data_IF_114817290671
#
_entry.id   IF_114817290671
#
_cell.length_a   1.000
_cell.length_b   1.000
_cell.length_c   1.000
_cell.angle_alpha   90.00
_cell.angle_beta   90.00
_cell.angle_gamma   90.00
#
_symmetry.space_group_name_H-M   'P 1'
#
loop_
_entity.id
_entity.type
_entity.pdbx_description
1 polymer ?
#
# COMPACT_ATOMS: atom_id res chain seq x y z
N UNK A 1 25.47 15.83 18.87
CA UNK A 1 25.33 15.64 17.56
C UNK A 1 25.28 14.24 17.08
N UNK A 2 25.98 13.43 18.10
CA UNK A 2 25.42 11.89 17.95
C UNK A 2 24.41 10.96 17.87
N UNK A 3 23.29 11.74 18.59
CA UNK A 3 22.51 10.71 19.53
C UNK A 3 21.32 10.96 18.43
N UNK A 4 21.16 12.70 17.97
CA UNK A 4 20.45 13.13 16.55
C UNK A 4 20.44 12.16 15.54
N UNK A 5 21.78 11.76 14.67
CA UNK A 5 21.90 11.14 14.17
C UNK A 5 21.75 9.97 14.12
N UNK A 6 21.72 8.97 15.33
CA UNK A 6 21.40 7.50 15.44
C UNK A 6 19.26 7.68 15.20
N UNK A 7 18.63 8.48 16.19
CA UNK A 7 17.02 8.63 16.16
C UNK A 7 16.71 8.74 14.70
N UNK A 8 17.09 9.61 13.70
CA UNK A 8 17.02 9.54 12.65
C UNK A 8 16.77 8.16 11.43
N UNK A 9 18.31 7.34 12.08
CA UNK A 9 18.48 6.68 11.38
C UNK A 9 17.28 5.00 12.10
N UNK A 10 17.31 5.22 13.09
CA UNK A 10 15.79 4.26 14.10
C UNK A 10 14.77 5.03 12.99
N UNK A 11 14.56 6.10 13.00
CA UNK A 11 12.85 6.36 11.97
C UNK A 11 13.00 6.29 10.59
N UNK A 12 14.03 6.43 9.60
CA UNK A 12 14.45 6.04 8.80
C UNK A 12 14.26 4.54 8.48
N UNK A 13 14.64 3.53 9.27
CA UNK A 13 14.26 2.06 9.14
C UNK A 13 13.55 1.41 9.25
N UNK A 14 12.38 2.13 10.34
CA UNK A 14 10.98 2.22 10.93
C UNK A 14 10.04 2.50 9.45
N UNK A 15 10.58 3.47 8.72
CA UNK A 15 9.58 4.23 8.19
C UNK A 15 9.46 2.78 7.26
N UNK A 16 10.92 2.16 6.54
CA UNK A 16 11.13 1.63 5.63
C UNK A 16 10.88 -0.23 6.15
N UNK A 17 10.96 -0.75 7.35
CA UNK A 17 10.43 -1.98 7.77
C UNK A 17 8.72 -1.78 7.70
N UNK A 18 8.26 -1.05 8.12
CA UNK A 18 6.38 -0.72 8.30
C UNK A 18 5.74 -0.65 6.86
N UNK A 19 6.74 -0.05 5.77
CA UNK A 19 6.36 -0.57 4.56
C UNK A 19 6.38 -2.00 3.68
N UNK A 20 7.32 -2.58 4.28
CA UNK A 20 7.51 -3.64 3.98
C UNK A 20 6.88 -4.97 4.84
N UNK A 21 6.58 -4.56 6.17
CA UNK A 21 6.05 -5.05 6.72
C UNK A 21 4.45 -5.38 6.05
N UNK A 22 4.09 -4.02 6.03
CA UNK A 22 2.37 -4.07 5.62
C UNK A 22 2.53 -4.72 4.31
N UNK A 23 3.19 -4.97 3.01
CA UNK A 23 2.80 -5.62 1.96
C UNK A 23 3.10 -6.70 2.35
N UNK A 24 3.91 -7.34 3.23
CA UNK A 24 3.77 -9.11 3.50
C UNK A 24 2.24 -9.62 4.16
N UNK A 25 1.76 -8.28 4.85
CA UNK A 25 0.79 -8.75 5.99
C UNK A 25 -0.71 -8.55 4.98
N UNK A 26 -0.72 -7.71 4.13
CA UNK A 26 -1.74 -7.48 3.45
C UNK A 26 -1.78 -8.61 2.42
N UNK A 27 -1.04 -9.24 2.06
CA UNK A 27 -0.88 -10.27 1.34
C UNK A 27 -1.04 -11.74 1.53
N UNK A 28 -0.75 -12.24 3.33
CA UNK A 28 -1.02 -13.34 3.96
C UNK A 28 -1.98 -13.76 4.52
N UNK A 29 -2.67 -12.56 4.76
CA UNK A 29 -3.95 -12.47 5.47
C UNK A 29 -5.58 -11.87 4.82
N UNK A 30 -5.77 -11.65 3.27
CA UNK A 30 -6.53 -11.13 2.58
C UNK A 30 -7.05 -9.75 3.29
N UNK A 31 -6.12 -8.78 3.44
CA UNK A 31 -7.06 -7.51 4.41
C UNK A 31 -6.58 -6.50 2.98
N UNK A 32 -7.34 -6.06 2.89
CA UNK A 32 -7.41 -4.77 2.06
C UNK A 32 -8.30 -3.56 2.42
N UNK A 33 -8.04 -2.45 2.56
CA UNK A 33 -8.65 -1.07 2.91
C UNK A 33 -10.07 -0.94 1.74
N UNK A 34 -10.75 -0.35 3.31
CA UNK A 34 -12.22 -0.56 3.30
C UNK A 34 -12.58 0.52 2.05
N UNK A 35 -12.13 1.46 1.11
CA UNK A 35 -12.56 2.29 -0.32
C UNK A 35 -10.92 2.84 -0.92
N UNK A 36 -10.88 2.59 -2.03
CA UNK A 36 -10.28 3.51 -3.06
C UNK A 36 -9.53 4.67 -2.09
N UNK A 37 -10.41 5.41 -1.95
CA UNK A 37 -10.13 6.67 -1.22
C UNK A 37 -8.73 6.80 -0.50
N UNK A 38 -8.94 5.52 0.75
CA UNK A 38 -8.22 5.62 1.83
C UNK A 38 -6.73 4.53 1.26
N UNK A 39 -6.90 3.39 0.22
CA UNK A 39 -6.12 3.26 -0.12
C UNK A 39 -5.26 4.19 -1.12
N UNK A 40 -5.83 4.72 -1.63
CA UNK A 40 -5.42 5.66 -2.40
C UNK A 40 -4.27 7.05 -1.60
N UNK A 41 -4.89 7.70 -1.18
CA UNK A 41 -4.34 8.29 0.41
C UNK A 41 -3.31 7.59 1.28
N UNK A 42 -3.16 6.86 1.58
CA UNK A 42 -1.98 5.63 2.03
C UNK A 42 -1.19 5.66 1.20
N UNK A 43 -1.50 5.25 0.04
CA UNK A 43 0.18 4.83 -1.20
C UNK A 43 0.54 6.43 -1.23
N UNK A 44 -0.13 7.44 -1.26
CA UNK A 44 0.56 8.22 -1.60
C UNK A 44 1.20 9.13 -0.50
N UNK A 45 0.64 8.59 0.37
CA UNK A 45 1.60 8.65 1.72
C UNK A 45 3.27 8.21 1.56
N UNK A 46 2.99 7.02 1.67
CA UNK A 46 4.43 6.03 1.33
C UNK A 46 5.20 6.27 0.67
N UNK A 47 4.49 6.74 -0.98
CA UNK A 47 5.30 7.45 -1.99
C UNK A 47 6.13 8.59 -1.74
N UNK A 48 5.93 9.38 -0.90
CA UNK A 48 6.71 10.61 -0.35
C UNK A 48 7.85 10.00 1.18
N UNK A 49 7.13 9.20 1.98
CA UNK A 49 7.43 8.60 2.81
C UNK A 49 9.15 7.87 2.63
N UNK A 50 8.75 6.91 1.74
CA UNK A 50 10.05 6.23 1.44
C UNK A 50 11.28 6.52 0.69
N UNK A 51 10.86 7.41 0.30
CA UNK A 51 12.15 8.45 -0.68
C UNK A 51 12.75 9.34 0.30
N UNK A 52 11.84 9.71 1.44
CA UNK A 52 12.66 10.73 2.25
C UNK A 52 13.36 9.43 3.19
N UNK A 53 12.67 9.13 3.86
CA UNK A 53 13.70 7.88 4.88
C UNK A 53 14.83 7.54 4.08
N UNK A 54 15.13 6.92 2.88
CA UNK A 54 16.23 6.76 2.15
C UNK A 54 16.97 8.05 1.87
N UNK A 55 16.68 9.13 1.40
CA UNK A 55 16.85 10.60 1.69
C UNK A 55 17.81 10.82 3.35
N UNK A 56 17.20 9.94 4.48
CA UNK A 56 17.44 10.63 5.72
C UNK A 56 19.23 9.69 5.58
N UNK A 57 18.89 8.54 5.27
CA UNK A 57 20.20 7.45 5.80
C UNK A 57 20.78 7.92 4.64
N UNK A 58 21.11 8.49 3.23
CA UNK A 58 22.03 8.95 2.37
C UNK A 58 22.75 9.97 3.95
N UNK A 59 21.83 11.07 3.76
CA UNK A 59 22.26 12.26 4.63
C UNK A 59 22.97 11.55 5.73
N UNK A 60 22.59 10.77 6.46
CA UNK A 60 23.13 10.30 7.83
C UNK A 60 24.74 9.79 7.72
N UNK A 61 24.57 9.08 6.08
CA UNK A 61 26.28 8.09 5.93
C UNK A 61 27.24 9.45 5.44
N UNK A 62 27.05 10.75 5.36
CA UNK A 62 27.89 11.54 5.73
C UNK A 62 28.98 11.55 6.72
N UNK A 63 30.19 11.85 6.34
CA UNK A 63 31.11 11.91 7.36
C UNK A 63 31.81 13.47 7.10
N UNK A 64 32.48 13.39 8.39
CA UNK A 64 33.32 15.14 8.50
C UNK A 64 34.70 15.32 7.62
N UNK A 65 35.09 13.73 7.05
CA UNK A 65 36.45 13.59 6.79
C UNK A 65 36.02 13.69 5.10
N UNK A 66 34.89 13.95 4.54
CA UNK A 66 34.87 13.68 2.75
C UNK A 66 34.97 14.90 2.22
N UNK A 67 35.93 15.24 1.10
CA UNK A 67 35.86 15.88 0.25
C UNK A 67 34.89 16.84 -0.35
N UNK A 68 34.62 17.95 -0.74
CA UNK A 68 33.43 18.38 -1.48
C UNK A 68 33.05 17.75 -2.48
N UNK A 69 33.90 17.34 -3.64
CA UNK A 69 33.45 16.23 -4.44
C UNK A 69 32.84 15.52 -4.35
N UNK A 70 33.23 14.55 -3.68
CA UNK A 70 32.23 13.27 -2.71
C UNK A 70 30.75 13.43 -2.20
N UNK A 71 31.06 14.86 -1.54
CA UNK A 71 29.93 15.18 -1.06
C UNK A 71 28.84 15.43 -2.38
N UNK A 72 29.06 16.31 -3.24
CA UNK A 72 28.19 16.67 -3.92
C UNK A 72 27.67 15.22 -5.25
N UNK A 73 28.59 14.44 -5.28
CA UNK A 73 28.22 13.42 -6.03
C UNK A 73 27.31 12.14 -5.40
N UNK A 74 27.80 12.27 -3.67
CA UNK A 74 26.21 11.44 -3.12
C UNK A 74 25.26 12.19 -3.19
N UNK A 75 24.32 13.67 -3.14
CA UNK A 75 23.90 14.11 -3.15
C UNK A 75 23.16 13.96 -4.11
N UNK A 76 23.99 14.31 -5.47
CA UNK A 76 23.60 14.12 -6.90
C UNK A 76 22.86 12.31 -6.92
N UNK A 77 23.73 11.16 -6.33
CA UNK A 77 23.42 10.08 -6.43
C UNK A 77 21.90 9.74 -5.49
N UNK A 78 21.98 10.61 -4.52
CA UNK A 78 20.63 10.45 -3.58
C UNK A 78 19.56 11.05 -4.22
N UNK A 79 19.44 12.06 -4.81
CA UNK A 79 18.57 13.24 -5.11
C UNK A 79 17.85 12.18 -6.57
N UNK A 80 19.04 11.48 -7.41
CA UNK A 80 18.38 10.71 -8.53
C UNK A 80 17.65 9.61 -8.10
N UNK A 81 18.07 8.56 -7.05
CA UNK A 81 17.73 7.58 -6.36
C UNK A 81 16.44 7.84 -5.78
N UNK A 82 16.32 8.95 -5.20
CA UNK A 82 14.91 9.25 -4.52
C UNK A 82 13.69 9.29 -6.36
N UNK A 83 14.22 10.32 -6.82
CA UNK A 83 13.88 10.65 -7.92
C UNK A 83 12.91 8.80 -8.83
N UNK A 84 13.80 8.19 -8.87
CA UNK A 84 13.50 7.09 -9.59
C UNK A 84 12.75 6.41 -8.79
N UNK A 85 12.81 6.06 -7.28
CA UNK A 85 12.00 5.11 -6.63
C UNK A 85 10.71 5.94 -6.42
N UNK A 86 10.66 7.23 -6.56
CA UNK A 86 9.25 8.08 -6.53
C UNK A 86 8.37 7.59 -7.72
N UNK A 87 9.32 7.57 -8.99
CA UNK A 87 8.90 6.97 -10.53
C UNK A 87 8.37 5.75 -10.30
N UNK A 88 9.34 5.07 -10.06
CA UNK A 88 9.07 3.65 -9.92
C UNK A 88 7.45 2.71 -9.24
N UNK A 89 7.86 4.17 -7.88
CA UNK A 89 6.52 3.62 -6.64
C UNK A 89 5.52 3.92 -7.32
N UNK A 90 5.03 5.17 -7.94
CA UNK A 90 4.18 5.69 -8.64
C UNK A 90 3.98 5.07 -9.92
N UNK A 91 4.53 4.88 -10.86
CA UNK A 91 4.36 3.76 -12.11
C UNK A 91 3.63 2.38 -11.33
N UNK A 92 4.66 1.31 -10.58
CA UNK A 92 3.85 0.18 -10.21
C UNK A 92 2.70 0.16 -9.43
N UNK A 93 2.41 1.11 -8.84
CA UNK A 93 1.32 1.30 -8.11
C UNK A 93 -0.03 2.06 -8.36
N UNK A 94 0.37 2.52 -9.89
CA UNK A 94 -1.26 2.69 -10.74
C UNK A 94 -1.27 1.80 -11.48
N UNK A 95 -0.38 0.34 -11.54
CA UNK A 95 -1.30 -0.06 -12.98
C UNK A 95 -2.23 -0.98 -12.80
N UNK A 96 -2.40 -1.68 -11.33
CA UNK A 96 -3.69 -2.20 -11.34
C UNK A 96 -4.59 -2.45 -9.62
N UNK A 97 -5.37 -1.62 -9.27
CA UNK A 97 -5.85 -1.77 -8.18
C UNK A 97 -7.30 -2.38 -8.04
N UNK A 98 -7.51 -3.25 -7.03
CA UNK A 98 -8.71 -3.73 -6.40
C UNK A 98 -9.41 -2.58 -5.97
N UNK A 99 -11.03 -2.69 -6.67
CA UNK A 99 -12.18 -1.87 -6.18
C UNK A 99 -12.92 -2.48 -5.73
N UNK A 100 -13.92 -2.08 -4.98
CA UNK A 100 -15.56 -3.08 -4.69
C UNK A 100 -16.34 -2.38 -5.31
N UNK A 101 -16.71 -2.61 -6.22
CA UNK A 101 -18.23 -2.16 -6.81
C UNK A 101 -19.70 -2.08 -6.52
N UNK A 102 -20.82 -3.01 -6.62
CA UNK A 102 -21.68 -3.09 -5.49
C UNK A 102 -22.24 -3.81 -4.51
N UNK A 103 -22.62 -4.08 -3.72
CA UNK A 103 -22.59 -5.02 -2.52
C UNK A 103 -24.22 -5.74 -3.03
N UNK A 104 -23.84 -6.93 -3.64
CA UNK A 104 -24.77 -8.13 -4.04
C UNK A 104 -25.30 -8.57 -2.88
N UNK A 105 -25.51 -9.10 -1.65
CA UNK A 105 -25.85 -9.54 -0.81
C UNK A 105 -25.41 -8.80 0.67
N UNK A 106 -26.47 -9.17 1.77
CA UNK A 106 -26.21 -8.72 3.16
C UNK A 106 -26.19 -9.88 4.02
N UNK A 107 -25.45 -10.61 5.21
CA UNK A 107 -25.42 -11.34 5.74
C UNK A 107 -26.49 -11.08 6.91
N UNK A 108 -27.17 -11.79 7.36
CA UNK A 108 -28.49 -11.05 8.15
C UNK A 108 -28.25 -11.05 9.41
N UNK A 109 -27.19 -11.56 9.95
CA UNK A 109 -27.07 -11.65 11.48
C UNK A 109 -25.54 -11.27 11.64
N UNK A 110 -24.68 -11.48 10.59
CA UNK A 110 -23.26 -10.34 11.10
C UNK A 110 -22.65 -9.24 9.99
N UNK A 111 -21.63 -8.71 10.09
CA UNK A 111 -21.33 -7.68 9.60
C UNK A 111 -20.35 -7.62 8.23
N UNK A 112 -21.25 -8.79 7.73
CA UNK A 112 -20.50 -9.59 6.51
C UNK A 112 -21.26 -9.13 5.15
N UNK A 113 -20.44 -8.93 4.21
CA UNK A 113 -21.27 -8.77 2.44
C UNK A 113 -20.52 -9.33 1.70
N UNK A 114 -21.67 -9.70 0.65
CA UNK A 114 -20.74 -10.52 -0.62
C UNK A 114 -20.80 -9.08 -1.30
N UNK A 115 -19.84 -8.64 -2.14
CA UNK A 115 -19.47 -7.57 -3.26
C UNK A 115 -18.82 -7.90 -4.42
N UNK A 116 -19.38 -7.52 -5.39
CA UNK A 116 -17.92 -7.72 -6.36
C UNK A 116 -16.77 -7.12 -6.09
N UNK A 117 -15.32 -7.74 -6.83
CA UNK A 117 -13.96 -7.03 -6.79
C UNK A 117 -13.89 -6.91 -8.08
N UNK A 118 -13.28 -6.09 -8.46
CA UNK A 118 -12.74 -5.66 -10.22
C UNK A 118 -11.45 -5.29 -9.62
N UNK A 119 -10.41 -5.55 -11.08
CA UNK A 119 -8.97 -5.02 -10.68
C UNK A 119 -8.97 -3.94 -12.04
N UNK A 120 -8.78 -2.56 -11.60
CA UNK A 120 -9.17 -2.03 -12.55
C UNK A 120 -7.75 -1.42 -12.52
N UNK A 121 -7.16 -1.48 -14.20
CA UNK A 121 -5.75 -1.35 -14.63
C UNK A 121 -6.07 -0.34 -15.74
N UNK A 122 -6.53 0.78 -15.10
CA UNK A 122 -6.71 2.09 -16.03
C UNK A 122 -7.28 1.86 -17.31
N UNK A 123 -7.41 2.62 -18.13
CA UNK A 123 -8.31 2.75 -19.63
C UNK A 123 -8.08 2.00 -20.65
N UNK A 124 -7.95 0.88 -20.53
CA UNK A 124 -7.79 0.23 -21.45
C UNK A 124 -7.94 -1.76 -21.15
N UNK A 125 -8.40 -1.97 -19.85
CA UNK A 125 -8.78 -3.17 -19.67
C UNK A 125 -10.47 -3.03 -19.62
N UNK A 126 -10.94 -3.58 -20.85
CA UNK A 126 -12.43 -3.87 -21.59
C UNK A 126 -12.92 -5.58 -20.62
N UNK A 127 -11.96 -6.23 -20.11
CA UNK A 127 -12.11 -7.46 -19.80
C UNK A 127 -11.67 -7.44 -17.82
N UNK A 128 -12.21 -6.67 -16.99
CA UNK A 128 -11.53 -6.44 -16.10
C UNK A 128 -11.97 -8.06 -15.03
N UNK A 129 -11.32 -8.91 -14.75
CA UNK A 129 -11.80 -9.80 -13.75
C UNK A 129 -12.43 -9.51 -12.47
N UNK A 130 -14.33 -9.76 -12.68
CA UNK A 130 -15.28 -9.82 -11.47
C UNK A 130 -14.53 -11.12 -10.73
N UNK A 131 -14.81 -10.67 -9.34
CA UNK A 131 -14.22 -11.43 -8.19
C UNK A 131 -15.24 -11.57 -7.45
N UNK A 132 -16.32 -12.45 -6.77
CA UNK A 132 -17.07 -12.32 -5.67
C UNK A 132 -16.31 -12.49 -4.58
N UNK A 133 -16.52 -11.60 -3.62
CA UNK A 133 -15.79 -11.98 -2.31
C UNK A 133 -16.94 -11.59 -1.05
N UNK A 134 -16.57 -12.32 -0.07
CA UNK A 134 -17.41 -11.84 1.62
C UNK A 134 -16.36 -10.62 1.95
N UNK A 135 -16.87 -9.80 2.56
CA UNK A 135 -16.39 -8.66 3.37
C UNK A 135 -16.33 -8.44 4.27
N UNK A 136 -15.44 -8.25 5.56
CA UNK A 136 -15.61 -8.02 6.61
C UNK A 136 -15.45 -7.29 7.18
N UNK A 137 -15.82 -5.82 7.99
CA UNK A 137 -14.93 -4.60 8.28
C UNK A 137 -13.88 -4.92 9.57
N UNK A 138 -12.55 -4.83 9.38
CA UNK A 138 -11.98 -4.59 10.60
C UNK A 138 -11.39 -3.34 10.72
N UNK A 139 -12.52 -2.74 11.91
CA UNK A 139 -12.47 -1.29 12.31
C UNK A 139 -13.00 -0.26 11.07
N UNK A 140 -12.17 0.56 11.33
CA UNK A 140 -13.36 2.04 10.32
C UNK A 140 -11.84 1.67 8.91
N UNK A 141 -11.23 1.25 8.58
CA UNK A 141 -10.37 1.24 7.40
C UNK A 141 -10.08 0.54 6.95
N UNK A 142 -10.29 -0.92 7.19
CA UNK A 142 -9.73 -2.00 6.83
C UNK A 142 -10.73 -2.99 6.70
N UNK A 143 -10.83 -3.75 5.77
CA UNK A 143 -11.60 -4.91 5.46
C UNK A 143 -11.04 -6.48 5.23
N UNK A 144 -11.48 -7.36 5.81
CA UNK A 144 -10.86 -8.70 5.36
C UNK A 144 -11.80 -9.29 4.32
N UNK A 145 -10.92 -9.92 3.71
CA UNK A 145 -12.11 -10.51 2.17
C UNK A 145 -11.71 -12.00 1.99
N UNK A 146 -12.71 -12.64 1.78
CA UNK A 146 -12.65 -13.85 1.17
C UNK A 146 -13.61 -14.47 -0.31
N UNK A 147 -12.41 -14.89 -1.38
CA UNK A 147 -13.29 -14.91 -2.51
C UNK A 147 -14.33 -16.20 -2.43
N UNK A 148 -15.06 -16.10 -3.07
CA UNK A 148 -16.34 -16.74 -2.96
C UNK A 148 -17.07 -16.97 -4.09
N UNK A 149 -17.59 -18.55 -4.48
CA UNK A 149 -18.10 -18.74 -5.57
C UNK A 149 -19.76 -18.80 -5.85
N UNK A 150 -19.96 -18.64 -6.24
CA UNK A 150 -21.63 -18.16 -6.22
C UNK A 150 -22.61 -19.08 -6.02
N UNK A 151 -22.08 -20.29 -6.04
CA UNK A 151 -22.74 -21.74 -6.10
C UNK A 151 -22.82 -22.18 -4.38
N UNK A 152 -21.81 -21.20 -3.72
CA UNK A 152 -21.82 -21.83 -2.47
C UNK A 152 -22.17 -20.89 -1.67
N UNK A 153 -23.28 -19.60 -2.42
CA UNK A 153 -24.03 -18.32 -1.52
C UNK A 153 -25.50 -19.14 -0.66
N UNK A 154 -25.65 -19.53 0.55
CA UNK A 154 -26.80 -19.83 0.49
C UNK A 154 -27.56 -18.72 0.90
N UNK A 155 -28.61 -18.60 0.28
CA UNK A 155 -29.84 -17.89 0.30
C UNK A 155 -30.44 -17.36 1.45
N UNK A 156 -30.82 -18.55 2.48
CA UNK A 156 -31.29 -18.56 3.63
C UNK A 156 -30.65 -17.55 4.65
N UNK A 157 -29.78 -17.09 4.80
CA UNK A 157 -28.35 -16.52 5.57
C UNK A 157 -28.06 -14.78 4.60
N UNK A 158 -28.03 -15.24 3.55
CA UNK A 158 -27.84 -14.36 2.49
C UNK A 158 -28.86 -13.05 1.94
N UNK A 159 -29.08 -11.64 2.43
CA UNK A 159 -30.41 -11.09 1.94
C UNK A 159 -30.11 -10.43 0.58
N UNK A 160 -30.71 -10.30 0.21
CA UNK A 160 -30.33 -9.17 -1.21
C UNK A 160 -30.99 -7.55 -0.98
#
# INVERSE_FOLDING_TARGET
MTFRKSILKIVAWSIIGLWFTRWIIFRLVNIDFATIEIARTFRQTWILLVPLAVGILIYNSWTKKMTKSKKIFRLTLGVLLCATLIVFLNFFSSFCEWDFDYEKYQHINENKKIQYRFLGCGATSSDEPYELVITEPIGQYLIQYEPIEESKIDTTVWKK
#
